data_IF_957908528023
#
_entry.id   IF_957908528023
#
_cell.length_a   1.000
_cell.length_b   1.000
_cell.length_c   1.000
_cell.angle_alpha   90.00
_cell.angle_beta   90.00
_cell.angle_gamma   90.00
#
_symmetry.space_group_name_H-M   'P 1'
#
loop_
_entity.id
_entity.type
_entity.pdbx_description
1 polymer ?
#
# COMPACT_ATOMS: atom_id res chain seq x y z
N UNK A 1 -41.21 -21.73 2.81
CA UNK A 1 -39.85 -20.76 3.70
C UNK A 1 -38.76 -20.56 2.05
N UNK A 2 -38.85 -19.37 1.63
CA UNK A 2 -38.38 -18.76 0.38
C UNK A 2 -36.88 -19.36 0.41
N UNK A 3 -36.44 -19.92 -0.19
CA UNK A 3 -34.99 -20.69 -1.11
C UNK A 3 -33.70 -19.17 -1.00
N UNK A 4 -34.40 -18.47 -0.88
CA UNK A 4 -34.33 -16.91 -1.66
C UNK A 4 -33.42 -15.90 -0.62
N UNK A 5 -33.51 -16.48 0.90
CA UNK A 5 -32.78 -15.57 1.94
C UNK A 5 -32.08 -16.08 2.85
N UNK A 6 -30.86 -16.60 1.96
CA UNK A 6 -29.75 -17.01 2.57
C UNK A 6 -29.13 -15.75 3.13
N UNK A 7 -28.62 -15.24 4.59
CA UNK A 7 -28.67 -14.19 4.74
C UNK A 7 -26.98 -14.39 4.98
N UNK A 8 -26.34 -13.87 3.98
CA UNK A 8 -24.14 -13.46 3.95
C UNK A 8 -24.12 -13.20 5.27
N UNK A 9 -23.52 -13.61 6.20
CA UNK A 9 -23.28 -13.72 7.71
C UNK A 9 -21.31 -12.70 7.45
N UNK A 10 -20.89 -13.50 6.42
CA UNK A 10 -19.39 -13.24 6.33
C UNK A 10 -18.80 -12.18 5.23
N UNK A 11 -18.03 -11.56 5.41
CA UNK A 11 -17.77 -10.40 4.38
C UNK A 11 -17.02 -10.59 3.08
N UNK A 12 -16.15 -11.78 3.45
CA UNK A 12 -15.43 -12.88 2.31
C UNK A 12 -16.09 -13.33 1.60
N UNK A 13 -17.10 -14.27 2.10
CA UNK A 13 -18.29 -14.78 1.52
C UNK A 13 -19.08 -14.17 0.71
N UNK A 14 -19.35 -13.26 1.10
CA UNK A 14 -20.27 -12.09 0.30
C UNK A 14 -19.14 -11.71 -1.16
N UNK A 15 -18.31 -11.36 -1.02
CA UNK A 15 -17.30 -10.89 -2.03
C UNK A 15 -17.10 -12.71 -3.19
N UNK A 16 -17.18 -13.89 -2.76
CA UNK A 16 -17.28 -14.93 -3.16
C UNK A 16 -19.07 -15.33 -3.99
N UNK A 17 -19.32 -14.84 -3.10
CA UNK A 17 -20.81 -15.68 -3.74
C UNK A 17 -20.82 -14.24 -5.26
N UNK A 18 -20.34 -12.77 -4.72
CA UNK A 18 -21.06 -11.89 -5.98
C UNK A 18 -20.31 -11.71 -6.80
N UNK A 19 -18.98 -11.93 -6.41
CA UNK A 19 -17.92 -11.62 -7.82
C UNK A 19 -17.04 -12.96 -7.83
N UNK A 20 -17.35 -13.97 -7.42
CA UNK A 20 -16.43 -15.45 -7.30
C UNK A 20 -14.93 -15.70 -6.42
N UNK A 21 -14.65 -16.76 -6.24
CA UNK A 21 -13.41 -17.18 -5.58
C UNK A 21 -12.32 -15.66 -5.94
N UNK A 22 -12.17 -15.83 -7.06
CA UNK A 22 -10.94 -14.27 -7.67
C UNK A 22 -11.46 -13.16 -6.55
N UNK A 23 -12.72 -12.73 -6.56
CA UNK A 23 -12.44 -11.41 -6.34
C UNK A 23 -12.46 -11.69 -4.55
N UNK A 24 -12.76 -12.90 -3.61
CA UNK A 24 -12.75 -13.03 -2.78
C UNK A 24 -11.02 -13.25 -2.21
N UNK A 25 -9.95 -13.57 -2.94
CA UNK A 25 -8.79 -13.67 -3.03
C UNK A 25 -8.14 -12.27 -2.92
N UNK A 26 -9.05 -11.30 -3.93
CA UNK A 26 -8.30 -10.06 -4.30
C UNK A 26 -8.52 -9.21 -3.21
N UNK A 27 -9.64 -9.21 -2.28
CA UNK A 27 -9.74 -8.10 -1.23
C UNK A 27 -8.95 -8.90 -0.06
N UNK A 28 -8.70 -10.20 0.28
CA UNK A 28 -7.76 -10.83 0.94
C UNK A 28 -6.46 -10.05 0.62
N UNK A 29 -5.76 -10.23 -0.42
CA UNK A 29 -4.84 -9.79 -0.76
C UNK A 29 -4.57 -8.05 -0.73
N UNK A 30 -5.38 -7.43 -0.54
CA UNK A 30 -5.37 -5.98 -0.74
C UNK A 30 -5.48 -6.06 1.06
N UNK A 31 -5.89 -6.39 1.67
CA UNK A 31 -6.10 -6.65 3.04
C UNK A 31 -4.52 -6.54 3.64
N UNK A 32 -3.70 -8.41 3.31
CA UNK A 32 -2.29 -8.74 3.64
C UNK A 32 -1.81 -7.60 2.69
N UNK A 33 -1.73 -7.05 1.92
CA UNK A 33 -0.53 -5.67 1.57
C UNK A 33 -0.53 -4.86 2.50
N UNK A 34 -2.20 -4.37 2.43
CA UNK A 34 -2.31 -3.00 3.33
C UNK A 34 -1.47 -3.27 5.22
N UNK A 35 -1.25 -3.72 5.59
CA UNK A 35 -0.61 -4.79 6.88
C UNK A 35 1.03 -4.76 6.07
N UNK A 36 1.10 -5.10 5.14
CA UNK A 36 2.65 -5.28 4.75
C UNK A 36 2.92 -3.98 4.58
N UNK A 37 2.44 -3.24 4.19
CA UNK A 37 2.46 -1.40 3.91
C UNK A 37 3.02 -0.83 5.28
N UNK A 38 1.81 -0.96 6.61
CA UNK A 38 2.17 -0.64 7.62
C UNK A 38 3.69 -0.64 8.31
N UNK A 39 3.65 -2.44 8.66
CA UNK A 39 4.85 -2.81 8.89
C UNK A 39 6.21 -1.57 8.21
N UNK A 40 6.00 -1.40 6.77
CA UNK A 40 7.07 -0.63 6.30
C UNK A 40 7.29 0.70 6.70
N UNK A 41 5.92 1.25 7.18
CA UNK A 41 6.35 2.44 7.16
C UNK A 41 6.18 3.06 8.42
N UNK A 42 6.10 1.59 9.08
CA UNK A 42 6.54 2.06 10.92
C UNK A 42 7.74 1.99 10.88
N UNK A 43 8.42 1.00 10.21
CA UNK A 43 9.98 0.52 10.26
C UNK A 43 10.70 2.02 10.22
N UNK A 44 10.87 3.11 8.96
CA UNK A 44 10.58 4.07 8.51
C UNK A 44 10.14 5.36 9.78
N UNK A 45 9.47 5.26 9.85
CA UNK A 45 8.56 6.83 10.73
C UNK A 45 9.33 6.24 12.09
N UNK A 46 9.36 5.86 12.79
CA UNK A 46 9.81 5.14 14.19
C UNK A 46 10.98 5.89 14.99
N UNK A 47 11.85 5.86 14.07
CA UNK A 47 12.80 6.77 14.46
C UNK A 47 13.06 8.45 14.47
N UNK A 48 12.44 8.99 13.47
CA UNK A 48 12.41 10.07 12.94
C UNK A 48 11.02 10.58 13.35
N UNK A 49 9.86 10.01 13.17
CA UNK A 49 8.28 10.65 13.57
C UNK A 49 7.81 10.13 14.53
N UNK A 50 8.13 9.84 15.83
CA UNK A 50 7.31 8.61 16.24
C UNK A 50 5.92 9.05 16.55
N UNK A 51 5.36 10.13 16.37
CA UNK A 51 3.83 10.51 16.40
C UNK A 51 3.10 9.84 15.53
N UNK A 52 3.70 9.77 14.36
CA UNK A 52 3.17 9.67 12.96
C UNK A 52 2.99 7.72 13.04
N UNK A 53 4.54 7.32 13.55
CA UNK A 53 4.48 5.72 13.99
C UNK A 53 3.60 5.07 14.70
N UNK A 54 2.84 5.84 15.59
CA UNK A 54 1.96 5.53 16.32
C UNK A 54 0.60 5.62 15.99
N UNK A 55 0.58 6.37 15.04
CA UNK A 55 -0.86 6.86 14.43
C UNK A 55 -1.17 5.53 13.22
N UNK A 56 0.10 5.74 12.59
CA UNK A 56 0.36 4.42 11.59
C UNK A 56 -0.13 2.73 12.25
N UNK A 57 0.62 2.92 13.48
CA UNK A 57 0.09 1.39 14.02
C UNK A 57 -1.07 1.43 14.70
N UNK A 58 -2.13 2.35 14.89
CA UNK A 58 -3.29 2.70 15.39
C UNK A 58 -4.66 2.03 14.05
N UNK A 59 -4.18 2.52 12.89
CA UNK A 59 -4.40 2.43 11.69
C UNK A 59 -4.27 0.87 11.11
N UNK A 60 -3.21 -0.15 11.57
CA UNK A 60 -2.60 -1.47 11.02
C UNK A 60 -3.63 -1.75 12.22
N UNK A 61 -3.63 -1.78 13.32
CA UNK A 61 -4.42 -2.22 14.33
C UNK A 61 -6.15 -2.36 14.18
N UNK A 62 -6.81 -1.44 13.42
CA UNK A 62 -7.82 -1.05 12.96
C UNK A 62 -8.23 -1.58 12.02
N UNK A 63 -7.00 -1.78 10.82
CA UNK A 63 -7.35 -2.70 10.00
C UNK A 63 -7.27 -4.64 9.82
N UNK A 64 -6.53 -4.83 10.91
CA UNK A 64 -6.54 -6.11 11.54
C UNK A 64 -7.53 -6.69 12.18
N UNK A 65 -8.62 -5.61 12.99
CA UNK A 65 -9.81 -5.80 13.57
C UNK A 65 -10.79 -6.03 12.72
N UNK A 66 -10.49 -5.13 11.22
CA UNK A 66 -11.84 -5.38 10.32
C UNK A 66 -11.54 -6.72 9.46
N UNK A 67 -10.26 -6.79 9.59
CA UNK A 67 -10.31 -8.37 8.50
C UNK A 67 -10.76 -9.74 9.48
N UNK A 68 -10.39 -9.34 11.20
CA UNK A 68 -10.75 -10.10 11.80
C UNK A 68 -12.52 -10.16 11.92
N UNK A 69 -12.96 -8.96 12.40
CA UNK A 69 -14.38 -8.81 12.33
C UNK A 69 -15.07 -9.23 10.94
N UNK A 70 -14.47 -9.55 9.91
CA UNK A 70 -14.88 -9.64 8.37
C UNK A 70 -15.01 -11.08 8.39
N UNK A 71 -14.82 -12.14 9.41
CA UNK A 71 -14.76 -13.61 9.38
C UNK A 71 -16.65 -14.03 9.88
N UNK A 72 -16.83 -13.23 10.55
CA UNK A 72 -18.28 -13.05 11.87
C UNK A 72 -19.58 -12.42 11.01
N UNK A 73 -18.87 -11.08 10.84
CA UNK A 73 -20.14 -10.62 10.26
C UNK A 73 -19.52 -9.69 8.49
N UNK A 74 -20.55 -9.60 7.91
CA UNK A 74 -20.93 -9.18 6.28
C UNK A 74 -20.81 -7.48 6.64
N UNK A 75 -19.86 -6.67 6.40
CA UNK A 75 -20.19 -5.29 6.36
C UNK A 75 -20.96 -4.75 4.92
N UNK A 76 -22.32 -4.02 5.21
CA UNK A 76 -22.84 -3.34 4.67
C UNK A 76 -23.15 -1.98 5.10
N UNK A 77 -22.96 -0.97 4.47
CA UNK A 77 -23.46 0.27 3.89
C UNK A 77 -22.00 1.34 4.81
N UNK A 78 -22.32 1.90 6.02
CA UNK A 78 -21.58 2.32 6.15
C UNK A 78 -20.40 1.94 6.93
N UNK A 79 -20.30 0.58 7.29
CA UNK A 79 -18.99 -0.32 7.94
C UNK A 79 -18.39 -0.20 7.18
N UNK A 80 -18.72 -0.64 5.37
CA UNK A 80 -17.74 -0.68 4.36
C UNK A 80 -16.91 0.68 4.09
N UNK A 81 -16.86 1.56 4.34
CA UNK A 81 -16.45 2.92 3.93
C UNK A 81 -15.34 3.25 5.41
N UNK A 82 -15.55 2.59 6.37
CA UNK A 82 -14.30 3.21 7.29
C UNK A 82 -13.37 2.11 6.92
N UNK A 83 -13.61 0.25 6.45
CA UNK A 83 -12.44 -0.27 6.01
C UNK A 83 -11.64 0.56 4.80
N UNK A 84 -12.71 0.73 3.95
CA UNK A 84 -11.60 1.49 2.77
C UNK A 84 -11.19 2.83 2.66
N UNK A 85 -11.83 3.33 3.99
CA UNK A 85 -11.20 4.81 4.51
C UNK A 85 -9.30 4.34 4.95
N UNK A 86 -9.68 3.43 6.06
CA UNK A 86 -8.64 2.71 6.52
C UNK A 86 -7.25 2.66 5.31
N UNK A 87 -7.54 1.52 4.42
CA UNK A 87 -7.10 1.11 3.65
C UNK A 87 -6.53 2.40 2.66
N UNK A 88 -7.41 3.53 2.01
CA UNK A 88 -6.68 4.84 1.40
C UNK A 88 -5.82 5.34 2.56
N UNK A 89 -6.16 5.53 3.76
CA UNK A 89 -5.04 6.28 4.83
C UNK A 89 -3.85 5.69 4.79
N UNK A 90 -3.36 4.52 5.03
CA UNK A 90 -2.37 3.29 4.85
C UNK A 90 -1.73 3.51 3.65
N UNK A 91 -2.51 3.84 2.35
CA UNK A 91 -1.88 3.80 0.78
C UNK A 91 -1.60 5.10 1.03
N UNK A 92 -1.78 5.88 1.36
CA UNK A 92 -1.00 7.58 0.99
C UNK A 92 -0.42 7.38 1.93
N UNK A 93 -0.16 7.09 3.16
CA UNK A 93 1.02 6.68 3.91
C UNK A 93 2.51 6.64 3.14
N UNK A 94 2.23 5.08 2.92
CA UNK A 94 3.12 4.31 1.80
C UNK A 94 3.57 5.42 1.14
N UNK A 95 2.66 5.38 -0.06
CA UNK A 95 3.21 6.67 -0.83
C UNK A 95 3.82 7.63 -0.55
N UNK A 96 3.81 8.09 0.55
CA UNK A 96 4.84 9.47 1.09
C UNK A 96 5.63 9.21 1.94
N UNK A 97 5.85 8.04 2.29
CA UNK A 97 7.28 8.03 2.84
C UNK A 97 7.92 7.23 2.29
N UNK A 98 7.71 5.63 1.77
CA UNK A 98 8.31 4.70 1.50
C UNK A 98 8.97 5.07 0.17
N UNK A 99 7.75 5.13 -1.33
CA UNK A 99 7.56 5.03 -2.10
C UNK A 99 8.41 6.38 -3.00
N UNK A 100 8.08 7.50 -2.14
CA UNK A 100 8.96 8.82 -2.86
C UNK A 100 10.47 8.94 -1.93
N UNK A 101 10.59 8.06 -1.27
CA UNK A 101 12.33 7.99 -0.55
C UNK A 101 12.78 7.07 -1.77
N UNK A 102 12.10 6.13 -2.33
CA UNK A 102 12.73 5.38 -2.84
C UNK A 102 12.85 5.15 -4.85
N UNK A 103 11.98 6.68 -5.07
CA UNK A 103 11.76 7.31 -6.07
C UNK A 103 13.01 8.40 -5.91
N UNK A 104 12.93 9.16 -4.78
CA UNK A 104 13.99 10.40 -5.09
C UNK A 104 15.51 9.79 -5.11
N UNK A 105 15.56 8.36 -4.54
CA UNK A 105 16.98 7.73 -5.07
C UNK A 105 17.22 7.63 -6.20
N UNK A 106 16.62 6.93 -6.33
CA UNK A 106 16.69 6.10 -8.04
C UNK A 106 16.58 7.53 -9.43
N UNK A 107 15.87 8.69 -8.47
CA UNK A 107 16.48 9.90 -9.90
C UNK A 107 17.85 10.23 -9.61
N UNK A 108 17.74 10.62 -8.26
CA UNK A 108 19.52 10.36 -8.33
C UNK A 108 20.93 9.84 -8.96
N UNK A 109 20.67 8.46 -8.40
CA UNK A 109 21.24 7.65 -9.25
C UNK A 109 21.54 8.03 -10.60
N UNK A 110 20.07 8.37 -11.38
CA UNK A 110 20.30 8.37 -12.88
C UNK A 110 20.89 9.52 -13.13
N UNK A 111 20.83 10.35 -12.21
CA UNK A 111 21.31 11.86 -12.55
C UNK A 111 23.08 11.95 -12.63
N UNK A 112 23.49 11.11 -11.20
CA UNK A 112 25.04 10.35 -11.48
C UNK A 112 25.68 10.02 -12.18
N UNK A 113 25.00 9.00 -13.05
CA UNK A 113 25.36 8.01 -14.30
C UNK A 113 25.67 9.09 -15.24
N UNK A 114 25.00 10.35 -15.93
CA UNK A 114 25.10 10.78 -16.81
C UNK A 114 26.12 12.21 -16.39
N UNK A 115 26.57 12.24 -15.27
CA UNK A 115 27.63 13.25 -14.98
C UNK A 115 29.31 12.42 -14.87
N UNK A 116 29.49 11.24 -14.57
CA UNK A 116 30.52 10.60 -14.26
C UNK A 116 30.65 10.47 -16.31
N UNK A 117 29.89 10.40 -17.11
CA UNK A 117 30.34 10.23 -18.84
C UNK A 117 31.09 11.46 -19.02
N UNK A 118 31.24 12.39 -18.79
CA UNK A 118 31.91 13.74 -18.19
C UNK A 118 33.30 13.87 -17.77
N UNK A 119 33.24 13.11 -16.67
CA UNK A 119 34.60 13.08 -16.01
C UNK A 119 35.66 12.26 -16.79
N UNK A 120 35.75 11.27 -17.05
CA UNK A 120 36.54 10.14 -17.35
C UNK A 120 37.49 10.73 -19.07
N UNK A 121 37.12 11.58 -19.70
CA UNK A 121 37.66 12.38 -20.80
C UNK A 121 38.93 13.49 -19.88
N UNK A 122 40.00 13.34 -19.99
CA UNK A 122 41.23 13.54 -19.22
C UNK A 122 41.47 14.81 -20.26
N UNK A 123 40.95 14.58 -21.43
CA UNK A 123 41.34 15.61 -23.03
C UNK A 123 39.76 16.44 -23.30
N UNK A 124 39.19 16.58 -22.34
CA UNK A 124 37.87 17.47 -22.85
C UNK A 124 37.70 17.84 -24.25
N UNK A 125 37.54 17.12 -25.27
CA UNK A 125 36.96 17.15 -26.32
C UNK A 125 35.60 17.37 -26.41
N UNK A 126 34.97 18.54 -27.20
CA UNK A 126 33.72 18.96 -27.21
C UNK A 126 33.22 17.61 -28.25
N UNK A 127 31.84 17.58 -27.67
CA UNK A 127 30.92 16.33 -27.98
C UNK A 127 30.41 16.15 -29.81
N UNK A 128 30.94 17.36 -30.04
CA UNK A 128 30.54 17.68 -31.99
C UNK A 128 31.62 16.74 -33.16
N UNK A 129 31.31 15.35 -33.02
CA UNK A 129 32.21 14.27 -33.68
C UNK A 129 31.72 12.91 -33.46
N UNK A 130 30.58 12.76 -33.93
CA UNK A 130 29.40 11.58 -33.48
C UNK A 130 28.28 11.51 -34.69
N UNK A 131 28.51 11.87 -35.90
CA UNK A 131 27.71 11.49 -36.66
C UNK A 131 27.29 9.91 -37.27
#
# INVERSE_FOLDING_TARGET
MSPTHTDITNYYIGFGVGGGFLAMLLIIAVFLKGLTWVGKVLKELQERRPDHAFLMWCFGAALFAHMVTGISVAYFDQSSVFVWLTVAVISSMYNATVLSEDYGTAVLEDDEEDYEDYEDDPHGRPAAARW
#
